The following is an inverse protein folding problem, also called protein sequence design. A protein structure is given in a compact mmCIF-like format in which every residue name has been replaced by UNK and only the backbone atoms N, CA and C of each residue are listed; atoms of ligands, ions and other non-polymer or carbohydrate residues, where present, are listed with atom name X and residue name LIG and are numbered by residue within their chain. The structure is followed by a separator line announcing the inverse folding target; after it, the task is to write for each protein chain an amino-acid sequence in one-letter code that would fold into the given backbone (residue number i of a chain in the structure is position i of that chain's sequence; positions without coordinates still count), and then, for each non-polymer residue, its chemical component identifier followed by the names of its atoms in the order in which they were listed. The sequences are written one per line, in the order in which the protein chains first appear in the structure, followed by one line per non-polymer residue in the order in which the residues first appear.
data_IF_631043048033
#
_entry.id   IF_631043048033
#
_cell.length_a   1.000
_cell.length_b   1.000
_cell.length_c   1.000
_cell.angle_alpha   90.00
_cell.angle_beta   90.00
_cell.angle_gamma   90.00
#
_symmetry.space_group_name_H-M   'P 1'
#
loop_
_entity.id
_entity.type
_entity.pdbx_description
1 polymer ?
#
# COMPACT_ATOMS: atom_id res chain seq x y z
N UNK A 1 23.75 -6.62 -62.44
CA UNK A 1 22.59 -7.18 -62.97
C UNK A 1 22.27 -7.76 -60.97
N UNK A 2 21.88 -6.96 -60.40
CA UNK A 2 20.28 -7.28 -60.36
C UNK A 2 18.99 -7.96 -60.84
N UNK A 3 18.75 -8.78 -59.10
CA UNK A 3 17.30 -8.99 -59.11
C UNK A 3 16.68 -8.77 -57.66
N UNK A 4 15.70 -8.36 -58.05
CA UNK A 4 14.85 -7.90 -57.18
C UNK A 4 13.93 -9.45 -57.17
N UNK A 5 13.25 -10.01 -56.09
CA UNK A 5 11.93 -10.06 -56.39
C UNK A 5 11.09 -9.48 -55.70
N UNK A 6 9.88 -9.03 -56.32
CA UNK A 6 8.56 -8.59 -56.00
C UNK A 6 7.33 -9.44 -55.73
N UNK A 7 7.25 -9.27 -54.14
CA UNK A 7 5.22 -9.64 -53.81
C UNK A 7 4.87 -10.66 -55.03
N UNK A 8 4.45 -11.24 -53.76
CA UNK A 8 2.99 -12.55 -53.84
C UNK A 8 2.08 -11.88 -52.54
N UNK A 9 1.21 -11.49 -53.23
CA UNK A 9 0.02 -11.34 -52.47
C UNK A 9 -0.58 -12.51 -52.26
N UNK A 10 -1.07 -13.06 -50.61
CA UNK A 10 -1.97 -13.95 -50.87
C UNK A 10 -2.96 -13.48 -50.01
N UNK A 11 -3.80 -13.30 -50.91
CA UNK A 11 -5.44 -13.03 -50.63
C UNK A 11 -6.18 -14.09 -49.55
N UNK A 12 -6.39 -13.42 -48.74
CA UNK A 12 -7.51 -14.09 -47.65
C UNK A 12 -8.78 -14.43 -48.24
N UNK A 13 -8.73 -15.98 -47.58
CA UNK A 13 -10.02 -16.77 -48.17
C UNK A 13 -11.43 -15.55 -47.59
N UNK A 14 -12.54 -14.91 -48.41
CA UNK A 14 -13.76 -14.65 -48.39
C UNK A 14 -14.46 -15.40 -46.80
N UNK A 15 -14.40 -14.45 -45.83
CA UNK A 15 -15.57 -15.21 -45.08
C UNK A 15 -17.10 -14.87 -45.60
N UNK A 16 -17.65 -15.68 -45.44
CA UNK A 16 -19.50 -15.21 -46.20
C UNK A 16 -20.15 -15.05 -44.27
N UNK A 17 -21.11 -14.12 -44.70
CA UNK A 17 -21.67 -13.44 -44.15
C UNK A 17 -22.65 -14.50 -42.76
N UNK A 18 -22.69 -13.56 -42.04
CA UNK A 18 -23.22 -14.19 -40.76
C UNK A 18 -24.81 -14.27 -40.60
N UNK A 19 -25.47 -15.04 -40.63
CA UNK A 19 -26.82 -15.44 -40.78
C UNK A 19 -27.12 -15.55 -39.34
N UNK A 20 -28.47 -15.59 -38.55
CA UNK A 20 -28.90 -15.41 -37.41
C UNK A 20 -29.83 -16.57 -37.36
N UNK A 21 -29.28 -17.89 -36.24
CA UNK A 21 -30.93 -18.40 -35.66
C UNK A 21 -30.75 -20.03 -36.39
N UNK A 22 -29.96 -20.51 -35.60
CA UNK A 22 -30.46 -21.92 -35.02
C UNK A 22 -30.44 -22.61 -33.35
N UNK A 23 -31.10 -22.76 -32.72
CA UNK A 23 -31.20 -22.74 -30.98
C UNK A 23 -30.28 -23.89 -30.86
N UNK A 24 -28.89 -23.67 -30.11
CA UNK A 24 -28.22 -24.73 -29.63
C UNK A 24 -27.73 -24.50 -28.16
N UNK A 25 -28.54 -24.64 -27.30
CA UNK A 25 -28.82 -24.58 -26.05
C UNK A 25 -27.15 -24.37 -25.39
N UNK A 26 -26.80 -22.40 -24.96
CA UNK A 26 -25.32 -22.65 -24.53
C UNK A 26 -25.47 -22.51 -23.06
N UNK A 27 -25.04 -23.45 -22.32
CA UNK A 27 -24.80 -23.30 -20.78
C UNK A 27 -24.36 -21.56 -20.91
N UNK A 28 -24.91 -21.05 -19.92
CA UNK A 28 -25.37 -19.69 -19.58
C UNK A 28 -23.56 -18.97 -19.08
N UNK A 29 -22.97 -18.63 -20.17
CA UNK A 29 -21.52 -18.20 -19.86
C UNK A 29 -21.95 -16.63 -18.81
N UNK A 30 -21.41 -16.44 -17.21
CA UNK A 30 -21.53 -15.19 -16.59
C UNK A 30 -20.79 -14.59 -17.31
N UNK A 31 -21.50 -13.12 -18.08
CA UNK A 31 -20.82 -12.43 -17.93
C UNK A 31 -19.85 -11.52 -17.21
N UNK A 32 -18.32 -11.04 -17.65
CA UNK A 32 -17.07 -11.03 -16.82
C UNK A 32 -17.59 -9.81 -16.22
N UNK A 33 -18.54 -8.90 -15.94
CA UNK A 33 -18.76 -8.15 -15.51
C UNK A 33 -19.16 -9.07 -13.92
N UNK A 34 -19.93 -10.05 -13.95
CA UNK A 34 -20.99 -10.45 -13.05
C UNK A 34 -19.19 -11.28 -12.12
N UNK A 35 -18.87 -12.50 -12.95
CA UNK A 35 -17.43 -12.84 -12.28
C UNK A 35 -16.63 -11.80 -11.51
N UNK A 36 -16.81 -10.75 -12.07
CA UNK A 36 -15.46 -9.40 -11.24
C UNK A 36 -16.37 -8.87 -10.61
N UNK A 37 -17.95 -8.89 -9.97
CA UNK A 37 -18.53 -8.60 -9.25
C UNK A 37 -18.63 -9.24 -8.06
N UNK A 38 -18.93 -10.74 -8.18
CA UNK A 38 -18.78 -11.97 -7.07
C UNK A 38 -17.31 -12.49 -6.48
N UNK A 39 -16.50 -11.45 -7.46
CA UNK A 39 -15.25 -11.81 -6.95
C UNK A 39 -14.57 -10.78 -5.58
N UNK A 40 -15.22 -9.58 -5.80
CA UNK A 40 -14.93 -8.48 -4.98
C UNK A 40 -15.50 -8.59 -3.83
N UNK A 41 -17.41 -9.02 -4.17
CA UNK A 41 -18.14 -8.97 -3.00
C UNK A 41 -17.43 -10.46 -2.25
N UNK A 42 -16.94 -11.24 -2.91
CA UNK A 42 -16.66 -12.45 -1.94
C UNK A 42 -15.19 -11.81 -1.23
N UNK A 43 -14.15 -11.17 -2.02
CA UNK A 43 -13.05 -10.65 -1.29
C UNK A 43 -13.25 -9.33 0.00
N UNK A 44 -14.50 -8.55 -0.16
CA UNK A 44 -14.92 -7.92 1.05
C UNK A 44 -15.19 -8.86 2.28
N UNK A 45 -16.30 -9.89 1.44
CA UNK A 45 -16.64 -10.12 2.82
C UNK A 45 -15.79 -11.06 3.64
N UNK A 46 -14.57 -11.26 2.87
CA UNK A 46 -13.19 -12.10 3.54
C UNK A 46 -12.99 -11.19 4.70
N UNK A 47 -12.56 -9.80 4.33
CA UNK A 47 -11.75 -8.24 5.14
C UNK A 47 -12.21 -8.36 6.42
N UNK A 48 -13.80 -8.58 6.45
CA UNK A 48 -14.52 -7.98 7.52
C UNK A 48 -14.73 -9.28 8.62
N UNK A 49 -13.96 -10.25 8.08
CA UNK A 49 -14.46 -11.25 9.33
C UNK A 49 -13.98 -11.33 10.44
N UNK A 50 -14.46 -11.67 11.93
CA UNK A 50 -13.88 -11.63 13.26
C UNK A 50 -13.06 -12.49 12.96
N UNK A 51 -12.38 -13.02 14.13
CA UNK A 51 -11.57 -13.76 14.80
C UNK A 51 -12.52 -15.48 14.45
N UNK A 52 -13.26 -15.09 15.10
CA UNK A 52 -14.10 -16.21 15.38
C UNK A 52 -15.44 -16.64 14.09
N UNK A 53 -15.18 -16.04 12.61
CA UNK A 53 -15.75 -16.43 11.95
C UNK A 53 -14.69 -16.94 11.21
N UNK A 54 -13.56 -16.49 11.09
CA UNK A 54 -12.42 -16.98 10.17
C UNK A 54 -12.02 -18.43 10.80
N UNK A 55 -11.66 -18.53 12.03
CA UNK A 55 -11.93 -19.98 12.62
C UNK A 55 -13.22 -20.89 11.80
N UNK A 56 -14.26 -20.45 12.17
CA UNK A 56 -15.36 -21.01 11.59
C UNK A 56 -15.37 -21.30 10.22
N UNK A 57 -15.13 -20.47 9.71
CA UNK A 57 -14.76 -20.66 7.67
C UNK A 57 -13.50 -21.61 7.57
N UNK A 58 -12.55 -21.94 8.47
CA UNK A 58 -11.61 -22.96 8.01
C UNK A 58 -12.11 -24.17 7.95
N UNK A 59 -12.81 -24.27 9.14
CA UNK A 59 -13.28 -25.76 9.48
C UNK A 59 -14.26 -26.19 8.44
N UNK A 60 -15.31 -24.93 7.75
CA UNK A 60 -16.07 -25.52 6.65
C UNK A 60 -15.54 -25.76 5.65
N UNK A 61 -13.83 -25.16 5.20
CA UNK A 61 -13.29 -25.66 4.32
C UNK A 61 -12.43 -26.86 4.37
N UNK A 62 -11.87 -27.37 5.40
CA UNK A 62 -11.06 -28.11 6.12
C UNK A 62 -12.70 -29.72 5.58
N UNK A 63 -13.58 -29.30 6.04
CA UNK A 63 -15.10 -30.30 6.18
C UNK A 63 -15.35 -30.53 4.45
N UNK A 64 -15.71 -29.51 3.70
CA UNK A 64 -15.91 -29.17 2.42
C UNK A 64 -14.87 -30.10 1.47
N UNK A 65 -13.32 -29.78 2.25
CA UNK A 65 -12.04 -30.59 1.00
C UNK A 65 -12.63 -31.92 1.30
N UNK A 66 -12.70 -32.86 2.73
CA UNK A 66 -12.97 -33.65 3.37
C UNK A 66 -14.19 -34.58 2.40
N UNK A 67 -15.11 -33.99 2.14
CA UNK A 67 -16.38 -34.67 1.34
C UNK A 67 -16.04 -34.68 -0.22
N UNK A 68 -15.77 -33.54 -0.56
CA UNK A 68 -14.86 -33.63 -2.29
C UNK A 68 -13.77 -34.53 -2.87
N UNK A 69 -12.91 -35.02 -1.73
CA UNK A 69 -11.35 -35.73 -1.99
C UNK A 69 -10.78 -34.84 -1.85
N UNK A 70 -10.27 -33.33 -1.65
CA UNK A 70 -9.50 -32.61 -2.18
C UNK A 70 -8.62 -32.24 -0.89
N UNK A 71 -7.39 -32.27 -1.47
CA UNK A 71 -5.99 -32.11 -0.47
C UNK A 71 -6.56 -30.95 -0.27
N UNK A 72 -6.45 -30.43 1.34
CA UNK A 72 -6.57 -29.45 1.77
C UNK A 72 -5.05 -28.49 2.25
N UNK A 73 -5.61 -27.12 1.50
CA UNK A 73 -4.43 -26.03 2.33
C UNK A 73 -4.34 -26.72 4.14
N UNK A 74 -2.59 -26.42 4.26
CA UNK A 74 -2.87 -26.22 6.16
C UNK A 74 -3.52 -25.34 7.06
N UNK A 75 -4.26 -25.79 8.39
CA UNK A 75 -4.91 -24.26 8.76
C UNK A 75 -3.96 -22.88 9.21
N UNK A 76 -3.10 -23.16 8.98
CA UNK A 76 -1.85 -22.30 9.28
C UNK A 76 -1.79 -20.96 7.94
N UNK A 77 -2.08 -22.12 6.87
CA UNK A 77 -1.76 -21.18 5.19
C UNK A 77 -3.31 -20.47 5.19
N UNK A 78 -4.13 -21.20 5.26
CA UNK A 78 -5.44 -20.30 5.32
C UNK A 78 -5.92 -19.63 6.41
N UNK A 79 -5.72 -19.80 7.50
CA UNK A 79 -5.66 -18.37 8.50
C UNK A 79 -4.72 -17.28 7.82
N UNK A 80 -2.98 -18.08 7.32
CA UNK A 80 -2.96 -16.02 6.73
C UNK A 80 -3.71 -15.90 5.62
N UNK A 81 -4.09 -16.85 5.02
CA UNK A 81 -4.80 -15.91 3.47
C UNK A 81 -6.02 -15.37 4.07
N UNK A 82 -6.69 -15.73 5.23
CA UNK A 82 -7.86 -14.93 5.79
C UNK A 82 -7.59 -13.58 6.25
N UNK A 83 -5.99 -13.39 7.23
CA UNK A 83 -5.44 -12.72 7.95
C UNK A 83 -5.36 -11.04 7.07
N UNK A 84 -4.87 -11.71 5.48
CA UNK A 84 -4.57 -10.56 4.74
C UNK A 84 -5.43 -9.37 4.93
N UNK A 85 -5.70 -8.20 5.55
CA UNK A 85 -6.63 -6.96 5.55
C UNK A 85 -6.45 -6.30 4.38
N UNK A 86 -5.42 -6.25 3.67
CA UNK A 86 -4.95 -5.22 3.16
C UNK A 86 -5.24 -5.54 1.13
N UNK A 87 -4.91 -6.89 0.59
CA UNK A 87 -5.07 -7.50 -0.31
C UNK A 87 -6.18 -7.47 -1.06
N UNK A 88 -7.57 -7.20 0.09
CA UNK A 88 -8.90 -7.35 -0.91
C UNK A 88 -9.48 -6.21 -0.52
N UNK A 89 -9.04 -4.84 0.36
CA UNK A 89 -9.70 -3.91 -0.33
C UNK A 89 -8.92 -3.12 -1.55
N UNK A 90 -9.16 -4.50 -2.73
CA UNK A 90 -8.88 -3.01 -4.25
C UNK A 90 -10.33 -2.19 -4.33
N UNK A 91 -9.79 -0.89 -3.55
CA UNK A 91 -10.54 0.10 -3.39
C UNK A 91 -9.83 0.32 -5.29
N UNK A 92 -10.90 0.22 -6.22
CA UNK A 92 -11.07 1.15 -7.44
C UNK A 92 -11.24 2.17 -7.48
N UNK A 93 -10.01 3.12 -6.97
CA UNK A 93 -10.03 4.42 -6.96
C UNK A 93 -9.04 5.25 -8.13
N UNK A 94 -9.44 4.95 -9.27
CA UNK A 94 -9.24 4.56 -10.96
C UNK A 94 -9.79 6.38 -10.37
N UNK A 95 -8.56 7.96 -9.91
CA UNK A 95 -9.48 9.17 -10.24
C UNK A 95 -9.37 9.49 -8.81
N UNK A 96 -9.37 9.09 -7.48
CA UNK A 96 -9.51 10.22 -6.33
C UNK A 96 -8.14 9.45 -5.55
N UNK A 97 -7.08 10.57 -5.25
CA UNK A 97 -5.80 10.10 -4.35
C UNK A 97 -6.40 10.41 -2.90
N UNK A 98 -7.01 9.14 -2.16
CA UNK A 98 -6.99 9.57 -0.82
C UNK A 98 -5.98 9.29 0.24
N UNK A 99 -4.78 10.21 -0.63
CA UNK A 99 -3.39 10.05 0.02
C UNK A 99 -3.42 10.89 1.58
N UNK A 100 -4.06 12.11 1.57
CA UNK A 100 -4.72 12.54 3.26
C UNK A 100 -4.86 11.56 3.70
N UNK A 101 -6.02 11.08 3.99
CA UNK A 101 -6.81 9.94 4.55
C UNK A 101 -6.06 8.92 4.85
N UNK A 102 -4.69 8.03 3.73
CA UNK A 102 -4.50 7.16 3.95
C UNK A 102 -3.16 8.05 5.02
N UNK A 103 -2.67 8.94 4.44
CA UNK A 103 -1.75 9.46 5.88
C UNK A 103 -1.86 9.60 7.37
N UNK A 104 -3.39 10.36 7.30
CA UNK A 104 -4.15 10.13 8.48
C UNK A 104 -4.38 8.79 8.85
N UNK A 105 -4.77 8.02 8.48
CA UNK A 105 -4.62 6.41 9.07
C UNK A 105 -3.21 6.17 9.33
N UNK A 106 -2.22 6.39 8.33
CA UNK A 106 -0.66 5.78 8.87
C UNK A 106 -0.32 6.10 10.15
N UNK A 107 -0.62 7.82 10.53
CA UNK A 107 -0.26 8.49 11.91
C UNK A 107 -1.04 7.66 12.91
N UNK A 108 -2.24 7.15 12.88
CA UNK A 108 -3.36 6.02 13.65
C UNK A 108 -2.58 4.70 13.88
N UNK A 109 -1.90 4.09 13.22
CA UNK A 109 -1.29 3.24 13.15
C UNK A 109 -0.42 3.18 13.58
N UNK A 110 1.25 3.88 13.51
CA UNK A 110 1.98 3.97 14.37
C UNK A 110 1.68 4.55 15.82
N UNK A 111 0.29 5.73 16.26
CA UNK A 111 -0.09 5.71 17.24
C UNK A 111 -0.19 4.46 17.97
N UNK A 112 -1.25 3.65 17.54
CA UNK A 112 -1.42 2.07 18.33
C UNK A 112 0.17 1.61 18.07
N UNK A 113 0.86 1.10 17.12
CA UNK A 113 1.96 0.69 17.40
C UNK A 113 2.69 1.00 18.92
N UNK A 114 2.95 2.40 18.48
CA UNK A 114 3.92 3.17 19.92
C UNK A 114 3.05 2.67 21.25
N UNK A 115 1.79 2.39 21.45
CA UNK A 115 0.94 1.96 22.71
C UNK A 115 0.86 0.25 22.74
N UNK A 116 0.86 -0.16 21.42
CA UNK A 116 1.37 -1.58 21.67
C UNK A 116 2.94 -2.02 22.08
N UNK A 117 4.24 -1.53 21.86
CA UNK A 117 5.13 -1.24 22.26
C UNK A 117 5.34 -1.45 24.03
N UNK A 118 4.51 -0.10 24.26
CA UNK A 118 4.27 0.73 25.38
C UNK A 118 4.11 -0.57 26.72
N UNK A 119 2.99 -1.32 26.23
CA UNK A 119 2.31 -2.92 27.11
C UNK A 119 3.03 -3.76 26.76
N UNK A 120 4.41 -3.58 25.57
CA UNK A 120 5.00 -4.55 25.78
C UNK A 120 6.24 -4.63 26.24
N UNK A 121 6.08 -3.26 27.41
CA UNK A 121 6.81 -3.23 28.48
C UNK A 121 8.77 -2.39 27.85
N UNK A 122 8.15 -1.60 26.79
CA UNK A 122 9.12 -0.61 26.53
C UNK A 122 9.27 0.31 27.78
N UNK A 123 10.38 1.35 27.84
CA UNK A 123 10.61 2.24 28.82
C UNK A 123 9.28 3.57 28.27
N UNK A 124 8.77 3.98 29.99
CA UNK A 124 7.60 4.46 29.60
C UNK A 124 8.28 5.62 29.46
N UNK A 125 9.62 6.10 29.88
CA UNK A 125 10.22 7.23 29.22
C UNK A 125 10.24 7.42 27.59
N UNK A 126 10.37 6.39 26.92
CA UNK A 126 10.28 6.91 25.11
C UNK A 126 9.34 6.80 25.13
N UNK A 127 7.77 5.89 25.38
CA UNK A 127 6.89 6.23 25.01
C UNK A 127 6.25 7.72 25.12
N UNK A 128 6.37 8.65 25.99
CA UNK A 128 5.95 9.31 26.66
C UNK A 128 6.81 10.72 25.94
N UNK A 129 7.95 9.93 25.46
CA UNK A 129 8.76 11.38 24.19
C UNK A 129 8.32 10.69 23.05
N UNK A 130 8.24 9.89 22.64
CA UNK A 130 7.64 9.79 21.12
C UNK A 130 6.22 9.69 20.81
N UNK A 131 5.15 9.49 21.23
CA UNK A 131 4.15 9.89 21.12
C UNK A 131 3.59 11.57 21.40
N UNK A 132 4.10 12.10 21.60
CA UNK A 132 4.07 13.38 21.74
C UNK A 132 4.71 14.17 20.18
N UNK A 133 5.54 13.62 19.98
CA UNK A 133 6.37 13.75 18.56
C UNK A 133 5.66 13.42 17.35
N UNK A 134 4.79 12.13 17.23
CA UNK A 134 4.11 11.82 16.43
C UNK A 134 3.14 12.59 16.32
N UNK A 135 2.53 13.64 17.35
CA UNK A 135 1.09 14.47 17.32
C UNK A 135 1.90 15.81 16.73
N UNK A 136 2.77 16.14 17.04
CA UNK A 136 3.73 17.22 16.38
C UNK A 136 3.81 17.33 14.89
N UNK A 137 4.82 16.05 14.56
CA UNK A 137 4.88 15.34 13.28
C UNK A 137 3.32 15.61 12.14
N UNK A 138 2.72 15.00 13.02
CA UNK A 138 0.87 14.77 12.41
C UNK A 138 0.38 16.05 11.85
N UNK A 139 0.31 17.32 12.96
CA UNK A 139 0.20 18.47 13.24
C UNK A 139 1.16 19.90 11.58
N UNK A 140 2.16 19.32 12.29
CA UNK A 140 3.48 19.87 11.21
C UNK A 140 2.89 19.95 9.28
N UNK A 141 2.51 18.20 8.97
CA UNK A 141 2.47 18.07 7.58
C UNK A 141 0.85 18.45 7.61
N UNK A 142 0.01 18.77 8.41
CA UNK A 142 -1.53 19.08 8.14
C UNK A 142 -1.38 20.61 7.73
N UNK A 143 -0.49 21.72 8.81
CA UNK A 143 -0.37 23.03 8.95
C UNK A 143 0.58 23.81 8.42
N UNK A 144 1.70 23.46 8.66
CA UNK A 144 2.62 23.93 8.72
C UNK A 144 3.49 23.78 7.03
N UNK A 145 3.67 22.61 6.73
CA UNK A 145 4.49 21.70 6.06
C UNK A 145 4.70 22.60 4.52
N UNK A 146 3.43 22.62 4.09
CA UNK A 146 2.75 23.91 2.95
C UNK A 146 3.70 25.44 2.59
N UNK A 147 3.21 25.98 3.95
CA UNK A 147 4.31 26.74 4.13
C UNK A 147 5.53 27.62 3.71
N UNK A 148 6.57 25.90 4.49
CA UNK A 148 7.85 26.16 4.22
C UNK A 148 8.31 25.07 2.50
N UNK A 149 7.48 24.81 1.88
CA UNK A 149 7.73 24.55 0.94
C UNK A 149 7.69 25.53 -0.22
N UNK A 150 8.91 26.17 -1.37
CA UNK A 150 9.06 27.14 -2.22
C UNK A 150 9.24 26.65 -3.38
N UNK A 151 8.55 27.58 -3.94
CA UNK A 151 8.52 27.24 -5.78
C UNK A 151 10.15 26.55 -6.14
N UNK A 152 11.48 27.23 -6.11
CA UNK A 152 12.11 26.64 -6.68
C UNK A 152 13.58 26.84 -6.12
N UNK A 153 13.71 27.50 -5.00
CA UNK A 153 14.52 28.37 -4.13
C UNK A 153 15.38 27.71 -3.14
N UNK A 154 14.69 26.67 -2.28
CA UNK A 154 14.71 26.51 -1.39
C UNK A 154 16.41 25.76 -1.17
N UNK A 155 17.10 26.43 0.04
CA UNK A 155 18.54 25.65 0.78
C UNK A 155 18.04 24.16 1.64
N UNK A 156 16.71 24.38 1.66
CA UNK A 156 16.52 22.98 2.95
C UNK A 156 15.59 21.89 1.20
N UNK A 157 16.74 21.17 1.56
CA UNK A 157 16.23 19.59 0.88
C UNK A 157 14.27 19.13 0.94
N UNK A 158 14.37 19.29 1.89
CA UNK A 158 12.98 18.95 2.36
C UNK A 158 11.70 19.79 1.65
N UNK A 159 12.58 20.96 1.27
CA UNK A 159 11.07 21.82 0.71
C UNK A 159 11.50 22.37 -0.56
N UNK A 160 12.53 21.79 -0.99
CA UNK A 160 12.71 22.42 -2.67
C UNK A 160 11.82 21.48 -3.34
N UNK A 161 11.40 21.75 -4.60
CA UNK A 161 10.36 21.09 -4.58
C UNK A 161 11.09 20.12 -6.18
N UNK A 162 11.94 20.45 -7.15
CA UNK A 162 12.61 20.27 -7.73
C UNK A 162 13.67 18.88 -6.67
N UNK A 163 14.37 19.02 -6.07
CA UNK A 163 14.75 18.30 -5.26
C UNK A 163 13.99 16.56 -4.38
N UNK A 164 13.51 17.19 -3.21
CA UNK A 164 11.91 16.50 -2.72
C UNK A 164 11.36 15.75 -3.55
N UNK A 165 10.75 15.93 -4.64
CA UNK A 165 9.95 15.21 -5.54
C UNK A 165 10.98 14.50 -6.86
N UNK A 166 12.50 14.50 -6.77
CA UNK A 166 13.07 13.78 -7.78
C UNK A 166 13.47 12.38 -6.96
N UNK A 167 13.49 11.32 -8.28
CA UNK A 167 13.53 9.91 -7.91
C UNK A 167 14.91 9.58 -7.21
N UNK A 168 15.47 9.04 -6.08
CA UNK A 168 17.03 8.78 -6.07
C UNK A 168 17.50 8.08 -7.00
N UNK A 169 17.46 6.94 -7.14
CA UNK A 169 17.56 5.72 -8.15
C UNK A 169 17.22 5.90 -10.02
N UNK A 170 16.28 6.29 -10.05
CA UNK A 170 16.17 6.47 -11.81
C UNK A 170 16.39 7.72 -12.02
N UNK A 171 17.72 7.75 -12.89
CA UNK A 171 17.93 9.14 -13.05
C UNK A 171 17.20 10.27 -14.46
N UNK A 172 16.39 9.28 -15.10
CA UNK A 172 15.18 9.82 -16.16
C UNK A 172 14.28 10.55 -15.13
N UNK A 173 14.28 10.30 -13.56
CA UNK A 173 12.93 11.07 -13.11
C UNK A 173 13.94 11.38 -11.96
N UNK A 174 15.30 11.68 -12.11
CA UNK A 174 15.89 13.01 -11.06
C UNK A 174 15.96 14.58 -11.61
N UNK A 175 16.05 15.36 -11.17
CA UNK A 175 15.91 16.94 -11.13
C UNK A 175 17.35 17.11 -10.67
N UNK A 176 18.08 18.00 -11.35
CA UNK A 176 19.03 18.67 -10.77
C UNK A 176 18.76 20.17 -10.25
N UNK A 177 19.34 20.91 -9.33
CA UNK A 177 18.93 22.22 -8.57
C UNK A 177 19.89 22.46 -8.83
N UNK A 178 20.14 24.08 -9.44
CA UNK A 178 21.01 25.08 -9.48
C UNK A 178 21.92 25.68 -8.30
N UNK A 179 21.12 25.25 -7.61
CA UNK A 179 21.81 25.61 -6.02
C UNK A 179 21.63 24.74 -4.80
N UNK A 180 22.67 24.54 -3.17
CA UNK A 180 22.86 23.51 -2.82
C UNK A 180 22.04 23.76 -1.44
N UNK A 181 21.59 22.58 -1.03
CA UNK A 181 20.58 22.06 -0.02
C UNK A 181 21.33 21.78 1.42
N UNK A 182 21.85 23.18 2.29
CA UNK A 182 22.55 23.12 2.75
C UNK A 182 21.61 23.33 4.73
N UNK A 183 20.47 23.69 4.18
CA UNK A 183 19.96 24.37 5.53
C UNK A 183 18.94 22.84 5.81
N UNK A 184 18.49 22.49 7.09
CA UNK A 184 17.53 21.54 7.33
C UNK A 184 16.06 22.16 8.31
N UNK A 185 15.18 21.34 8.28
CA UNK A 185 14.20 22.33 8.99
C UNK A 185 13.96 21.51 9.85
N UNK A 186 13.82 21.62 11.49
CA UNK A 186 13.21 21.17 12.32
C UNK A 186 12.51 19.95 12.67
N UNK A 187 11.25 20.60 12.06
CA UNK A 187 10.12 19.79 12.20
C UNK A 187 10.36 19.01 10.84
N UNK A 188 10.49 18.74 9.62
CA UNK A 188 11.21 17.97 9.08
C UNK A 188 12.14 16.64 9.29
N UNK A 189 13.00 17.40 9.71
CA UNK A 189 14.00 16.63 11.06
C UNK A 189 13.07 15.50 12.19
N UNK A 190 11.81 16.32 13.15
CA UNK A 190 11.57 16.03 14.12
C UNK A 190 10.72 15.17 13.13
N UNK A 191 10.25 15.06 12.57
CA UNK A 191 9.32 14.04 11.23
C UNK A 191 9.99 12.65 11.16
N UNK A 192 11.15 12.98 10.40
CA UNK A 192 12.45 11.77 10.12
C UNK A 192 12.97 11.10 11.84
N UNK A 193 12.92 11.56 12.83
CA UNK A 193 13.42 10.98 13.91
C UNK A 193 12.37 10.71 14.36
N UNK A 194 10.85 10.74 15.17
CA UNK A 194 10.46 10.38 15.17
C UNK A 194 10.05 8.90 14.34
N UNK A 195 9.96 8.93 13.47
CA UNK A 195 9.65 7.32 12.56
C UNK A 195 10.84 6.56 12.65
N UNK A 196 11.97 6.76 12.66
CA UNK A 196 13.10 6.46 13.45
C UNK A 196 13.26 6.09 14.42
N UNK A 197 12.22 6.52 15.51
CA UNK A 197 12.54 6.22 16.98
C UNK A 197 11.64 5.06 17.23
N UNK A 198 10.64 5.60 16.71
CA UNK A 198 9.43 3.81 16.01
C UNK A 198 9.73 2.81 15.73
N UNK A 199 10.87 3.04 14.34
CA UNK A 199 11.52 1.47 13.34
C UNK A 199 12.48 0.75 14.93
N UNK A 200 13.63 1.88 15.56
CA UNK A 200 14.17 1.22 16.35
C UNK A 200 13.63 1.06 17.65
N UNK A 201 12.34 1.58 18.31
CA UNK A 201 11.59 0.65 19.36
C UNK A 201 10.98 -0.68 18.69
N UNK A 202 10.72 -0.93 17.43
CA UNK A 202 10.39 -2.55 16.89
C UNK A 202 10.93 -3.12 17.02
N UNK A 203 12.50 -2.96 16.23
CA UNK A 203 13.67 -3.57 16.51
C UNK A 203 14.59 -3.99 17.29
N UNK A 204 14.56 -2.97 18.48
CA UNK A 204 15.26 -3.06 19.58
C UNK A 204 14.02 -3.50 21.03
N UNK A 205 13.27 -3.51 20.92
CA UNK A 205 12.19 -4.12 21.80
C UNK A 205 12.94 -5.55 22.35
N UNK A 206 12.97 -4.79 23.62
CA UNK A 206 13.12 -6.44 24.26
C UNK A 206 11.35 -7.42 24.58
N UNK A 207 10.82 -6.83 24.12
CA UNK A 207 9.39 -7.44 24.05
C UNK A 207 9.28 -8.76 22.76
N UNK A 208 9.13 -9.86 23.91
CA UNK A 208 8.71 -11.32 23.44
C UNK A 208 7.76 -11.98 23.89
N UNK A 209 6.33 -11.83 23.66
CA UNK A 209 5.44 -12.87 23.38
C UNK A 209 5.33 -13.32 22.35
N UNK A 210 5.75 -13.77 21.79
CA UNK A 210 6.14 -15.21 20.86
C UNK A 210 6.59 -14.76 19.37
N UNK A 211 7.23 -14.95 18.08
CA UNK A 211 7.78 -15.01 17.29
C UNK A 211 8.23 -13.99 16.57
N UNK A 212 8.83 -14.46 15.34
CA UNK A 212 9.34 -13.30 14.62
C UNK A 212 8.35 -12.71 13.56
N UNK A 213 7.61 -13.68 13.28
CA UNK A 213 6.05 -13.15 12.21
C UNK A 213 5.70 -12.25 12.87
N UNK A 214 5.52 -11.64 14.10
CA UNK A 214 4.57 -10.96 14.71
C UNK A 214 5.74 -9.41 14.63
N UNK A 215 7.06 -9.46 14.71
CA UNK A 215 8.30 -8.44 14.69
C UNK A 215 7.65 -8.01 13.41
N UNK A 216 8.00 -8.95 11.98
CA UNK A 216 7.80 -8.27 10.59
C UNK A 216 6.20 -8.32 10.43
N UNK A 217 5.14 -8.23 11.15
CA UNK A 217 3.77 -7.93 10.89
C UNK A 217 4.17 -6.05 11.35
N UNK A 218 4.81 -6.09 12.36
CA UNK A 218 4.70 -4.31 13.30
C UNK A 218 5.53 -3.60 11.64
N UNK A 219 6.75 -4.08 11.65
CA UNK A 219 7.17 -3.57 10.52
C UNK A 219 6.99 -3.70 9.03
N UNK A 220 6.03 -4.35 8.90
CA UNK A 220 5.09 -4.35 7.58
C UNK A 220 3.81 -2.98 8.06
N UNK A 221 3.62 -2.70 9.06
CA UNK A 221 2.11 -1.72 9.36
C UNK A 221 3.01 -0.56 9.33
N UNK A 222 4.21 -0.29 9.75
CA UNK A 222 5.21 0.65 10.01
C UNK A 222 6.00 1.35 8.85
N UNK A 223 6.24 0.52 7.92
CA UNK A 223 6.72 0.54 6.74
C UNK A 223 5.42 0.86 5.56
N UNK A 224 4.38 0.56 5.65
CA UNK A 224 3.03 0.88 5.01
C UNK A 224 2.97 2.47 5.53
N UNK A 225 2.84 2.52 6.62
CA UNK A 225 2.53 4.10 7.55
C UNK A 225 3.32 4.67 7.20
N UNK A 226 4.61 4.69 7.56
CA UNK A 226 5.59 5.61 6.67
C UNK A 226 5.56 6.09 5.03
N UNK A 227 5.16 4.93 4.43
CA UNK A 227 5.17 5.09 2.87
C UNK A 227 3.95 6.60 2.83
N UNK A 228 3.04 6.17 3.24
CA UNK A 228 1.77 6.43 3.17
C UNK A 228 2.04 8.42 3.60
N UNK A 229 3.00 8.29 4.54
CA UNK A 229 3.42 9.90 4.60
C UNK A 229 4.39 10.54 4.02
N UNK A 230 4.93 9.78 3.56
CA UNK A 230 6.17 10.53 2.33
C UNK A 230 5.11 10.50 1.19
N UNK A 231 4.25 9.75 0.75
CA UNK A 231 2.89 10.24 -0.55
C UNK A 231 2.33 11.69 -0.49
N UNK A 232 1.91 11.56 1.06
CA UNK A 232 0.88 12.73 1.10
C UNK A 232 2.13 13.96 1.74
N UNK A 233 2.95 13.95 1.47
CA UNK A 233 4.19 15.02 1.95
C UNK A 233 4.77 15.47 0.40
N UNK A 234 4.80 14.36 -0.57
CA UNK A 234 5.16 14.68 -1.89
C UNK A 234 3.68 15.03 -2.11
N UNK A 235 2.43 15.02 -1.90
CA UNK A 235 1.35 15.74 -2.92
C UNK A 235 0.64 16.53 -1.82
N UNK A 236 1.18 17.49 -1.00
CA UNK A 236 1.61 18.59 -0.54
C UNK A 236 1.99 19.69 -1.58
N UNK A 237 3.51 19.19 -1.47
CA UNK A 237 4.13 19.51 -2.31
C UNK A 237 4.38 19.73 -4.04
N UNK A 238 3.06 19.03 -4.15
CA UNK A 238 2.68 19.25 -5.57
C UNK A 238 1.78 19.72 -6.02
N UNK A 239 0.83 20.20 -5.06
CA UNK A 239 -0.18 20.94 -4.90
C UNK A 239 -0.46 22.45 -4.58
N UNK A 240 0.80 23.06 -4.56
CA UNK A 240 1.57 24.31 -4.49
C UNK A 240 2.02 24.42 -6.03
N UNK A 241 1.18 26.09 -5.92
CA UNK A 241 1.22 26.39 -7.67
C UNK A 241 2.69 27.09 -7.28
#
# INVERSE_FOLDING_TARGET
MAMTPSILFLEAPNTQGWTPGSEGASLLTPSVTNVVQSYNTAMDTTANLTERERCQTIEQYLEYCKEQCHEPLSGSTMFKILEIREASQRKSLQGLDNTAADCASGFQTLETLVETLDKGGMEMQWYLYVRPKLRDAKRYLKTDYRLHCQPDDSTCADHSRRFALSDPVEPDFQHQCSHEHQSTCGDCQLLKKVLQDVRQGIEDSPWTPYNLDQREDLLYDFNLAQENMLLWKAHIMRSIN
#
